data_IF_549963512556
#
_entry.id   IF_549963512556
#
_cell.length_a   1.000
_cell.length_b   1.000
_cell.length_c   1.000
_cell.angle_alpha   90.00
_cell.angle_beta   90.00
_cell.angle_gamma   90.00
#
_symmetry.space_group_name_H-M   'P 1'
#
loop_
_entity.id
_entity.type
_entity.pdbx_description
1 polymer ?
#
# COMPACT_ATOMS: atom_id res chain seq x y z
N UNK A 1 -32.15 22.67 -12.84
CA UNK A 1 -31.94 21.48 -11.75
C UNK A 1 -30.10 20.95 -12.07
N UNK A 2 -29.23 21.88 -11.28
CA UNK A 2 -27.86 21.11 -11.81
C UNK A 2 -27.37 20.37 -10.39
N UNK A 3 -27.28 18.64 -10.27
CA UNK A 3 -26.96 18.34 -9.55
C UNK A 3 -25.92 18.29 -9.30
N UNK A 4 -25.73 18.82 -8.34
CA UNK A 4 -23.93 17.98 -8.11
C UNK A 4 -23.45 17.44 -7.26
N UNK A 5 -22.78 17.36 -8.68
CA UNK A 5 -21.75 15.70 -9.09
C UNK A 5 -20.76 15.82 -7.39
N UNK A 6 -20.81 15.16 -6.01
CA UNK A 6 -20.28 14.87 -5.16
C UNK A 6 -18.74 14.76 -6.10
N UNK A 7 -17.83 15.11 -5.46
CA UNK A 7 -16.67 14.88 -6.04
C UNK A 7 -16.12 13.90 -5.20
N UNK A 8 -16.17 12.30 -5.94
CA UNK A 8 -15.94 11.26 -5.55
C UNK A 8 -13.85 11.44 -5.16
N UNK A 9 -14.35 10.89 -3.40
CA UNK A 9 -12.88 11.30 -2.78
C UNK A 9 -11.88 10.07 -3.89
N UNK A 10 -10.62 10.44 -3.95
CA UNK A 10 -9.91 9.62 -4.68
C UNK A 10 -9.78 7.98 -3.87
N UNK A 11 -9.68 7.47 -4.18
CA UNK A 11 -10.24 5.91 -3.41
C UNK A 11 -8.61 5.93 -2.11
N UNK A 12 -9.08 5.88 -1.09
CA UNK A 12 -8.11 6.02 0.05
C UNK A 12 -7.11 4.69 -0.01
N UNK A 13 -6.48 4.63 -0.54
CA UNK A 13 -5.46 3.24 -0.48
C UNK A 13 -5.35 2.84 0.91
N UNK A 14 -6.08 1.70 1.57
CA UNK A 14 -5.84 1.67 3.37
C UNK A 14 -5.04 0.68 2.98
N UNK A 15 -3.90 0.77 2.80
CA UNK A 15 -2.50 0.00 2.46
C UNK A 15 -2.61 -1.20 3.82
N UNK A 16 -2.87 -0.74 4.98
CA UNK A 16 -3.18 -1.43 6.35
C UNK A 16 -4.43 -2.59 6.27
N UNK A 17 -5.11 -1.97 5.60
CA UNK A 17 -6.17 -3.57 5.24
C UNK A 17 -5.93 -4.16 4.51
N UNK A 18 -5.10 -3.63 3.55
CA UNK A 18 -4.52 -4.84 2.23
C UNK A 18 -3.70 -5.98 3.00
N UNK A 19 -2.85 -5.13 4.08
CA UNK A 19 -1.93 -6.24 4.55
C UNK A 19 -2.21 -7.21 5.84
N UNK A 20 -2.01 -8.78 5.93
CA UNK A 20 -2.55 -9.17 7.34
C UNK A 20 -1.44 -8.65 8.42
N UNK A 21 -2.19 -8.07 9.51
CA UNK A 21 -1.12 -7.89 10.72
C UNK A 21 -1.27 -9.07 11.88
N UNK A 22 -0.60 -9.15 12.09
CA UNK A 22 1.18 -8.90 12.28
C UNK A 22 1.75 -9.41 11.52
N UNK A 23 2.67 -8.14 11.14
CA UNK A 23 4.47 -8.87 9.87
C UNK A 23 4.91 -9.27 10.94
N UNK A 24 5.59 -10.57 10.08
CA UNK A 24 6.39 -11.33 11.12
C UNK A 24 7.95 -10.85 11.34
N UNK A 25 8.54 -10.40 10.50
CA UNK A 25 10.07 -10.16 9.99
C UNK A 25 9.58 -8.61 10.43
N UNK A 26 11.44 -8.33 10.28
CA UNK A 26 11.37 -7.07 10.92
C UNK A 26 11.65 -5.94 9.55
N UNK A 27 12.33 -7.19 8.52
CA UNK A 27 12.05 -6.17 6.74
C UNK A 27 10.93 -5.73 6.41
N UNK A 28 9.66 -6.95 6.78
CA UNK A 28 8.26 -6.73 6.08
C UNK A 28 7.69 -5.30 6.47
N UNK A 29 7.85 -5.25 8.35
CA UNK A 29 7.65 -4.31 8.87
C UNK A 29 8.13 -2.48 8.40
N UNK A 30 9.49 -2.85 8.43
CA UNK A 30 10.21 -1.27 7.77
C UNK A 30 10.03 -1.27 6.69
N UNK A 31 9.43 -2.39 5.58
CA UNK A 31 9.05 -1.92 4.05
C UNK A 31 7.68 -1.43 4.46
N UNK A 32 6.55 -1.75 4.65
CA UNK A 32 5.22 -1.13 5.26
C UNK A 32 5.19 0.30 5.73
N UNK A 33 5.96 0.33 6.71
CA UNK A 33 6.82 1.71 7.23
C UNK A 33 6.81 2.54 6.33
N UNK A 34 7.90 2.34 5.25
CA UNK A 34 8.14 3.36 4.22
C UNK A 34 7.43 3.23 3.13
N UNK A 35 6.65 2.67 2.96
CA UNK A 35 5.32 2.29 1.76
C UNK A 35 4.55 3.89 2.55
N UNK A 36 4.09 3.43 3.74
CA UNK A 36 2.69 4.21 4.19
C UNK A 36 3.31 5.45 4.49
N UNK A 37 4.71 5.96 4.50
CA UNK A 37 5.19 7.36 4.37
C UNK A 37 5.53 7.98 3.15
N UNK A 38 5.46 6.99 1.89
CA UNK A 38 6.08 7.40 0.37
C UNK A 38 4.76 7.69 -0.46
N UNK A 39 3.57 6.82 0.07
CA UNK A 39 2.61 6.50 -0.57
C UNK A 39 2.10 8.30 -0.67
N UNK A 40 1.98 9.28 0.03
CA UNK A 40 1.24 10.39 0.32
C UNK A 40 2.01 11.49 -1.22
N UNK A 41 3.46 11.05 -1.32
CA UNK A 41 4.52 11.77 -1.85
C UNK A 41 3.87 11.35 -3.24
N UNK A 42 3.24 9.99 -4.01
CA UNK A 42 3.27 9.42 -5.52
C UNK A 42 1.80 9.26 -5.97
N UNK A 43 0.82 9.36 -4.82
CA UNK A 43 -0.20 9.60 -5.20
C UNK A 43 -0.81 10.78 -5.67
N UNK A 44 0.25 11.54 -5.95
CA UNK A 44 -0.07 12.97 -6.88
C UNK A 44 0.07 12.40 -8.64
N UNK A 45 1.27 11.77 -8.51
CA UNK A 45 2.11 11.30 -9.96
C UNK A 45 1.10 11.14 -10.80
N UNK A 46 1.58 11.66 -12.10
CA UNK A 46 1.13 11.37 -13.33
C UNK A 46 1.10 9.96 -13.20
N UNK A 47 -0.01 8.82 -13.89
CA UNK A 47 -0.28 7.52 -14.09
C UNK A 47 0.26 6.82 -12.64
N UNK A 48 -0.20 7.26 -11.94
CA UNK A 48 0.01 6.30 -10.51
C UNK A 48 -1.55 5.62 -10.44
N UNK A 49 -1.17 4.39 -10.35
CA UNK A 49 -1.95 3.41 -10.02
C UNK A 49 -2.40 3.07 -9.05
N UNK A 50 -3.29 2.86 -7.77
CA UNK A 50 -3.30 2.45 -6.77
C UNK A 50 -3.55 1.21 -6.19
N UNK A 51 -3.82 0.48 -7.35
CA UNK A 51 -4.15 -1.04 -6.96
C UNK A 51 -2.84 -1.81 -7.65
N UNK A 52 -2.05 -1.26 -8.55
CA UNK A 52 -1.00 -1.96 -8.79
C UNK A 52 -0.10 -1.81 -8.04
N UNK A 53 0.54 -0.34 -6.97
CA UNK A 53 1.05 -0.43 -6.34
C UNK A 53 0.41 -1.13 -5.12
N UNK A 54 -0.63 -1.41 -4.19
CA UNK A 54 -0.85 -2.03 -3.35
C UNK A 54 -0.05 -3.85 -3.88
N UNK A 55 -0.49 -3.78 -4.95
CA UNK A 55 -0.23 -5.31 -5.39
C UNK A 55 1.63 -5.08 -5.41
N UNK A 56 2.30 -4.62 -5.67
CA UNK A 56 3.60 -4.28 -5.50
C UNK A 56 3.98 -4.88 -4.27
N UNK A 57 3.20 -3.69 -3.15
CA UNK A 57 3.74 -4.02 -2.12
C UNK A 57 3.27 -4.96 -1.46
N UNK A 58 2.00 -6.10 -1.87
CA UNK A 58 1.98 -6.99 -0.96
C UNK A 58 3.02 -8.33 -1.73
N UNK A 59 3.66 -7.98 -2.78
CA UNK A 59 4.56 -9.03 -3.50
C UNK A 59 5.77 -9.19 -2.91
N UNK A 60 6.19 -7.82 -2.24
CA UNK A 60 7.33 -7.92 -1.66
C UNK A 60 6.85 -8.14 -0.08
N UNK A 61 6.44 -7.93 0.84
CA UNK A 61 6.05 -8.01 1.62
C UNK A 61 5.68 -9.78 2.18
N UNK A 62 5.10 -10.73 1.14
CA UNK A 62 4.55 -11.54 0.94
C UNK A 62 6.44 -12.83 0.68
N UNK A 63 7.51 -12.08 0.09
CA UNK A 63 9.05 -12.27 -0.01
C UNK A 63 9.53 -12.14 1.42
N UNK A 64 9.52 -11.10 1.93
CA UNK A 64 9.97 -10.29 2.86
C UNK A 64 9.76 -11.64 4.32
N UNK A 65 8.10 -11.71 4.19
CA UNK A 65 8.03 -12.84 5.02
C UNK A 65 8.15 -14.48 4.57
N UNK A 66 8.34 -14.63 3.41
CA UNK A 66 9.02 -16.41 3.42
C UNK A 66 10.13 -16.23 3.91
N UNK A 67 11.41 -15.13 3.49
CA UNK A 67 12.52 -15.18 3.53
C UNK A 67 12.82 -15.58 5.69
N UNK A 68 12.13 -15.13 6.28
CA UNK A 68 11.69 -15.86 7.13
C UNK A 68 12.10 -18.00 7.83
N UNK A 69 11.67 -17.95 6.97
CA UNK A 69 12.32 -19.90 7.15
C UNK A 69 13.60 -19.95 6.55
N UNK A 70 14.55 -18.51 6.29
CA UNK A 70 15.83 -18.77 6.26
C UNK A 70 16.55 -18.78 7.01
N UNK A 71 16.24 -17.86 8.26
CA UNK A 71 16.94 -17.71 9.91
C UNK A 71 16.92 -18.72 10.54
#
# INVERSE_FOLDING_TARGET
MFGKKIPKSPPAIDLMQAFPTPLKTAAARRFMEFCLQDLPRHTHADGFDPHVYADAVALVISRLEATRHME
#
